data_IF_142291031762
#
_entry.id   IF_142291031762
#
_cell.length_a   1.000
_cell.length_b   1.000
_cell.length_c   1.000
_cell.angle_alpha   90.00
_cell.angle_beta   90.00
_cell.angle_gamma   90.00
#
_symmetry.space_group_name_H-M   'P 1'
#
loop_
_entity.id
_entity.type
_entity.pdbx_description
1 polymer ?
#
# COMPACT_ATOMS: atom_id res chain seq x y z
N UNK A 1 -8.28 1.79 22.85
CA UNK A 1 -7.97 3.19 23.69
C UNK A 1 -7.22 3.85 22.73
N UNK A 2 -8.14 5.04 22.35
CA UNK A 2 -6.88 5.97 21.56
C UNK A 2 -5.34 6.44 21.80
N UNK A 3 -4.29 6.94 21.01
CA UNK A 3 -3.14 7.31 21.60
C UNK A 3 -2.98 7.45 23.11
N UNK A 4 -2.69 7.44 23.73
CA UNK A 4 -2.08 8.59 25.22
C UNK A 4 -1.56 9.99 24.73
N UNK A 5 -1.85 11.12 25.85
CA UNK A 5 -1.39 12.34 25.43
C UNK A 5 -0.47 12.89 25.12
N UNK A 6 0.51 11.77 25.23
CA UNK A 6 1.58 12.16 24.71
C UNK A 6 1.89 11.40 23.48
N UNK A 7 1.22 9.99 23.17
CA UNK A 7 1.81 9.47 21.80
C UNK A 7 1.23 11.07 20.58
N UNK A 8 -0.40 11.37 21.19
CA UNK A 8 -0.55 12.63 20.12
C UNK A 8 0.27 13.77 20.32
N UNK A 9 1.20 14.01 21.24
CA UNK A 9 2.02 15.41 21.14
C UNK A 9 3.54 14.75 20.26
N UNK A 10 3.37 14.09 19.93
CA UNK A 10 4.70 13.18 19.32
C UNK A 10 4.01 13.17 18.35
N UNK A 11 2.93 12.60 17.88
CA UNK A 11 2.50 13.33 16.28
C UNK A 11 2.67 14.05 15.60
N UNK A 12 1.99 14.87 16.84
CA UNK A 12 1.75 16.92 16.00
C UNK A 12 3.30 17.39 16.06
N UNK A 13 4.71 16.95 16.93
CA UNK A 13 5.76 17.14 16.33
C UNK A 13 6.38 16.55 15.50
N UNK A 14 6.00 15.38 15.06
CA UNK A 14 6.89 14.85 14.01
C UNK A 14 6.37 15.00 12.87
N UNK A 15 4.96 15.05 12.56
CA UNK A 15 4.57 16.17 11.55
C UNK A 15 5.06 17.74 11.58
N UNK A 16 4.55 18.60 12.14
CA UNK A 16 5.55 19.50 11.86
C UNK A 16 6.93 19.82 12.07
N UNK A 17 8.04 18.73 12.76
CA UNK A 17 9.10 18.97 12.03
C UNK A 17 9.40 18.48 11.35
N UNK A 18 8.47 17.56 10.37
CA UNK A 18 9.07 17.01 8.97
C UNK A 18 8.46 18.15 7.65
N UNK A 19 7.43 18.41 8.11
CA UNK A 19 6.84 20.14 7.08
C UNK A 19 7.66 20.79 6.98
N UNK A 20 8.69 21.48 8.34
CA UNK A 20 10.02 22.27 8.99
C UNK A 20 10.72 22.40 7.89
N UNK A 21 11.75 21.05 8.12
CA UNK A 21 12.77 20.66 7.18
C UNK A 21 12.32 20.39 5.31
N UNK A 22 11.06 20.08 5.07
CA UNK A 22 10.86 20.08 3.77
C UNK A 22 10.37 21.42 3.26
N UNK A 23 9.87 22.11 3.92
CA UNK A 23 9.92 23.97 3.84
C UNK A 23 11.54 24.49 3.23
N UNK A 24 12.14 24.31 4.98
CA UNK A 24 13.45 25.03 4.52
C UNK A 24 14.46 23.97 3.42
N UNK A 25 14.00 22.53 2.92
CA UNK A 25 15.02 22.59 2.36
C UNK A 25 14.61 22.33 1.06
N UNK A 26 13.13 22.23 0.60
CA UNK A 26 12.49 22.64 -0.77
C UNK A 26 12.47 20.87 -1.48
N UNK A 27 12.93 20.33 -0.10
CA UNK A 27 13.08 17.98 -0.52
C UNK A 27 11.36 17.93 0.14
N UNK A 28 11.62 17.11 -0.49
CA UNK A 28 10.27 15.41 0.14
C UNK A 28 11.13 15.02 1.13
N UNK A 29 10.72 15.24 2.70
CA UNK A 29 11.27 14.56 4.07
C UNK A 29 10.05 13.32 4.43
N UNK A 30 11.01 11.97 4.24
CA UNK A 30 10.37 10.95 4.41
C UNK A 30 10.68 10.48 5.81
N UNK A 31 11.90 10.68 6.33
CA UNK A 31 12.61 9.40 7.35
C UNK A 31 11.46 9.27 7.90
N UNK A 32 9.79 10.38 8.69
CA UNK A 32 9.60 10.53 10.12
C UNK A 32 8.01 9.21 9.19
N UNK A 33 7.68 9.43 7.79
CA UNK A 33 6.83 8.52 7.12
C UNK A 33 6.36 6.86 8.23
N UNK A 34 7.10 6.46 8.11
CA UNK A 34 6.87 5.08 8.93
C UNK A 34 5.71 5.11 10.00
N UNK A 35 6.56 6.44 11.16
CA UNK A 35 5.89 6.79 12.73
C UNK A 35 4.62 7.18 12.59
N UNK A 36 4.99 8.24 11.45
CA UNK A 36 3.56 9.30 11.73
C UNK A 36 2.98 8.37 11.22
N UNK A 37 2.75 7.63 9.91
CA UNK A 37 1.76 7.03 9.67
C UNK A 37 1.41 6.02 10.49
N UNK A 38 2.03 5.01 11.19
CA UNK A 38 1.63 4.00 12.14
C UNK A 38 0.93 4.59 13.70
N UNK A 39 0.97 6.08 14.09
CA UNK A 39 0.42 6.83 14.95
C UNK A 39 -0.99 7.31 14.79
N UNK A 40 -0.95 7.98 13.50
CA UNK A 40 -2.21 8.57 12.54
C UNK A 40 -3.40 7.19 12.40
N UNK A 41 -2.71 6.41 12.09
CA UNK A 41 -4.08 5.06 11.84
C UNK A 41 -4.33 4.36 13.03
N UNK A 42 -3.52 4.36 14.13
CA UNK A 42 -3.45 3.94 15.95
C UNK A 42 -4.57 4.94 15.73
N UNK A 43 -4.56 6.61 15.98
CA UNK A 43 -5.31 7.86 16.27
C UNK A 43 -6.89 7.28 15.92
N UNK A 44 -6.70 7.31 14.32
CA UNK A 44 -8.41 7.41 13.15
C UNK A 44 -9.02 6.05 13.84
N UNK A 45 -8.65 4.56 14.01
CA UNK A 45 -8.75 3.30 13.87
C UNK A 45 -8.97 3.06 15.45
N UNK A 46 -8.87 3.84 16.60
CA UNK A 46 -8.94 3.80 17.99
C UNK A 46 -7.78 2.64 18.31
N UNK A 47 -6.91 2.53 17.52
CA UNK A 47 -6.05 1.49 17.82
C UNK A 47 -4.86 1.60 19.15
N UNK A 48 -4.50 0.51 19.98
CA UNK A 48 -3.32 0.72 20.80
C UNK A 48 -2.42 1.03 20.04
N UNK A 49 -1.27 1.46 20.14
CA UNK A 49 -0.06 1.48 19.42
C UNK A 49 1.26 0.44 20.42
N UNK A 50 1.82 -0.29 20.06
CA UNK A 50 2.64 -1.37 21.00
C UNK A 50 3.76 -2.12 19.69
N UNK A 51 5.04 -1.22 19.43
CA UNK A 51 5.72 -1.48 18.66
C UNK A 51 6.60 -2.23 19.63
N UNK A 52 6.92 -2.68 20.54
CA UNK A 52 7.78 -3.50 21.13
C UNK A 52 7.25 -4.78 21.00
N UNK A 53 6.10 -5.47 20.76
CA UNK A 53 6.05 -6.68 20.38
C UNK A 53 5.81 -7.56 19.23
N UNK A 54 6.35 -7.02 18.44
CA UNK A 54 6.90 -7.48 17.03
C UNK A 54 5.83 -7.78 15.60
N UNK A 55 4.83 -6.90 15.95
CA UNK A 55 3.61 -6.01 15.83
C UNK A 55 3.75 -3.99 15.90
N UNK A 56 2.68 -3.32 15.48
CA UNK A 56 2.77 -2.21 15.54
C UNK A 56 1.69 -1.78 16.21
N UNK A 57 0.74 -2.32 16.30
CA UNK A 57 -0.68 -1.89 17.08
C UNK A 57 -1.92 -3.41 17.46
N UNK A 58 -2.33 -2.97 18.03
CA UNK A 58 -3.49 -3.79 18.44
C UNK A 58 -4.87 -3.16 18.21
N UNK A 59 -6.04 -4.23 18.06
CA UNK A 59 -7.45 -3.90 18.44
C UNK A 59 -7.60 -3.71 19.72
N UNK A 60 -8.87 -2.67 20.04
CA UNK A 60 -9.71 -3.47 21.79
C UNK A 60 -9.64 -5.08 22.05
N UNK A 61 -9.23 -5.03 23.38
CA UNK A 61 -9.04 -6.50 23.82
C UNK A 61 -10.39 -7.06 23.32
N UNK A 62 -10.77 -8.68 23.21
CA UNK A 62 -9.70 -9.30 22.38
C UNK A 62 -9.50 -8.77 20.88
N UNK A 63 -8.28 -8.30 20.55
CA UNK A 63 -8.41 -7.61 19.33
C UNK A 63 -7.28 -8.72 18.43
N UNK A 64 -7.91 -7.71 17.38
CA UNK A 64 -6.34 -8.20 16.39
C UNK A 64 -4.91 -7.65 16.14
N UNK A 65 -4.16 -8.50 16.23
CA UNK A 65 -2.48 -7.82 16.13
C UNK A 65 -2.46 -7.63 15.25
N UNK A 66 -1.88 -5.93 14.75
CA UNK A 66 -1.50 -5.69 13.63
C UNK A 66 -0.02 -5.12 13.25
N UNK A 67 -0.01 -5.15 11.35
CA UNK A 67 1.47 -4.93 11.48
C UNK A 67 0.72 -3.45 10.26
N UNK A 68 1.72 -2.43 10.54
CA UNK A 68 1.35 -1.37 9.89
C UNK A 68 2.22 -0.89 8.74
N UNK A 69 2.11 -0.81 7.47
CA UNK A 69 3.38 -0.39 6.67
C UNK A 69 2.55 1.38 6.12
N UNK A 70 3.30 1.84 5.52
CA UNK A 70 3.02 3.23 5.31
C UNK A 70 4.14 4.12 3.98
N UNK A 71 2.92 4.48 3.23
CA UNK A 71 3.37 4.87 2.27
C UNK A 71 2.94 6.64 2.26
N UNK A 72 3.92 7.30 1.42
CA UNK A 72 3.52 8.67 1.17
C UNK A 72 3.65 9.29 -0.05
N UNK A 73 2.68 10.04 -0.51
CA UNK A 73 2.67 10.45 -1.81
C UNK A 73 3.75 11.89 -1.42
N UNK A 74 4.52 12.36 -2.52
CA UNK A 74 5.70 13.52 -2.58
C UNK A 74 4.83 14.73 -3.72
N UNK A 75 3.76 14.31 -4.52
CA UNK A 75 2.95 15.08 -5.61
C UNK A 75 1.60 15.47 -5.78
N UNK A 76 0.71 15.29 -4.35
CA UNK A 76 -0.55 15.14 -4.12
C UNK A 76 -1.23 13.94 -4.75
N UNK A 77 -1.04 14.05 -6.36
CA UNK A 77 -2.25 12.93 -6.52
C UNK A 77 -2.35 11.75 -6.16
N UNK A 78 -1.20 10.32 -5.92
CA UNK A 78 -1.27 9.36 -5.56
C UNK A 78 -0.08 8.79 -5.11
N UNK A 79 0.32 7.58 -4.67
CA UNK A 79 1.34 6.60 -4.61
C UNK A 79 1.54 5.99 -5.64
N UNK A 80 2.84 5.95 -5.84
CA UNK A 80 3.07 5.38 -6.88
C UNK A 80 2.91 3.56 -6.91
N UNK A 81 1.77 3.00 -7.92
CA UNK A 81 1.00 1.69 -7.53
C UNK A 81 2.24 1.24 -7.74
N UNK A 82 3.35 1.20 -8.52
CA UNK A 82 4.43 0.67 -8.73
C UNK A 82 5.44 -0.13 -7.44
N UNK A 83 5.27 1.39 -6.78
CA UNK A 83 6.19 1.44 -5.67
C UNK A 83 5.92 -0.05 -4.82
N UNK A 84 6.99 -0.24 -4.38
CA UNK A 84 6.97 -2.07 -3.03
C UNK A 84 6.87 -1.23 -1.64
N UNK A 85 6.40 -1.95 -1.08
CA UNK A 85 6.12 -1.92 0.26
C UNK A 85 6.71 -2.86 1.38
N UNK A 86 7.73 -2.59 1.97
CA UNK A 86 8.57 -3.15 3.08
C UNK A 86 7.75 -5.01 3.45
N UNK A 87 8.58 -5.62 3.62
CA UNK A 87 8.02 -7.30 3.63
C UNK A 87 7.33 -6.93 5.17
N UNK A 88 6.11 -7.43 5.68
CA UNK A 88 5.08 -7.76 6.67
C UNK A 88 6.10 -8.66 7.02
N UNK A 89 6.25 -9.71 6.72
CA UNK A 89 6.57 -11.08 7.28
C UNK A 89 8.08 -11.05 7.33
N UNK A 90 9.30 -11.09 8.10
CA UNK A 90 10.31 -11.84 8.27
C UNK A 90 10.55 -13.13 7.60
N UNK A 91 11.72 -13.64 7.24
CA UNK A 91 12.60 -14.75 6.86
C UNK A 91 12.03 -15.60 8.01
N UNK A 92 12.11 -15.14 8.74
CA UNK A 92 12.08 -16.00 10.40
C UNK A 92 10.85 -16.16 10.63
N UNK A 93 9.51 -17.34 10.15
CA UNK A 93 8.53 -17.10 10.51
C UNK A 93 7.82 -17.16 12.05
N UNK A 94 8.81 -17.51 12.64
CA UNK A 94 8.59 -17.67 14.31
C UNK A 94 8.35 -16.32 14.96
N UNK A 95 8.68 -15.22 14.33
CA UNK A 95 8.81 -13.66 14.49
C UNK A 95 7.44 -13.03 14.20
N UNK A 96 6.62 -13.83 13.52
CA UNK A 96 5.88 -13.01 12.50
C UNK A 96 4.08 -13.22 13.78
N UNK A 97 4.09 -12.51 14.41
CA UNK A 97 3.19 -12.42 15.41
C UNK A 97 2.12 -11.42 15.19
N UNK A 98 1.38 -11.06 13.89
CA UNK A 98 0.31 -10.39 13.29
C UNK A 98 -0.85 -10.95 12.38
N UNK A 99 -1.85 -10.84 13.08
CA UNK A 99 -3.47 -10.94 12.17
C UNK A 99 -3.38 -10.35 11.21
N UNK A 100 -3.45 -8.99 11.01
CA UNK A 100 -3.88 -7.65 10.12
C UNK A 100 -2.51 -7.02 10.00
N UNK A 101 -2.80 -6.81 8.08
CA UNK A 101 -1.74 -5.96 7.45
C UNK A 101 -2.16 -4.59 7.67
N UNK A 102 -1.69 -3.74 7.43
CA UNK A 102 -2.42 -2.25 7.17
C UNK A 102 -1.85 -1.50 6.35
N UNK A 103 -1.98 -1.35 5.27
CA UNK A 103 -0.77 -0.42 4.19
C UNK A 103 -2.08 1.08 4.32
N UNK A 104 -1.30 2.00 4.74
CA UNK A 104 -1.41 3.55 5.01
C UNK A 104 -1.13 4.35 4.23
N UNK A 105 -1.85 5.18 3.32
CA UNK A 105 -1.06 6.16 2.69
C UNK A 105 -1.45 7.84 2.72
N UNK A 106 -0.41 8.52 2.43
CA UNK A 106 -0.32 9.62 3.68
C UNK A 106 -0.44 10.78 2.09
N UNK A 107 -0.88 11.83 2.27
CA UNK A 107 -0.25 12.91 1.51
C UNK A 107 0.70 13.65 1.85
N UNK A 108 1.05 14.77 0.78
CA UNK A 108 2.49 15.27 0.80
C UNK A 108 2.13 16.40 2.71
N UNK A 109 1.30 16.37 2.79
CA UNK A 109 1.14 17.12 4.40
C UNK A 109 0.92 16.21 5.64
N UNK A 110 1.43 14.68 5.26
CA UNK A 110 1.40 13.53 6.59
C UNK A 110 -0.08 13.19 7.00
N UNK A 111 -1.22 13.77 6.40
CA UNK A 111 -2.84 13.20 6.31
C UNK A 111 -3.15 11.84 6.05
N UNK A 112 -3.93 10.97 6.29
CA UNK A 112 -4.31 9.89 5.83
C UNK A 112 -5.09 9.85 4.74
N UNK A 113 -5.10 9.63 3.82
CA UNK A 113 -6.15 9.63 2.68
C UNK A 113 -6.83 8.03 2.05
N UNK A 114 -5.67 7.39 2.48
CA UNK A 114 -6.28 5.89 2.42
C UNK A 114 -5.72 4.98 3.16
N UNK A 115 -6.56 3.66 4.14
CA UNK A 115 -5.82 2.81 3.94
C UNK A 115 -6.95 0.89 4.11
N UNK A 116 -5.56 0.60 3.89
CA UNK A 116 -6.11 -0.71 3.43
C UNK A 116 -5.80 -2.16 4.21
N UNK A 117 -6.81 -3.20 4.71
CA UNK A 117 -6.32 -4.29 5.42
C UNK A 117 -6.47 -5.78 4.20
N UNK A 118 -5.40 -6.55 5.20
CA UNK A 118 -5.18 -7.59 4.66
C UNK A 118 -5.05 -8.35 5.66
N UNK A 119 -5.76 -9.25 5.39
CA UNK A 119 -5.54 -10.70 6.83
C UNK A 119 -3.45 -11.36 6.68
N UNK A 120 -3.32 -11.84 7.69
CA UNK A 120 -1.53 -11.81 7.83
C UNK A 120 -1.90 -13.37 6.80
N UNK A 121 -2.49 -13.96 6.27
CA UNK A 121 -2.09 -15.07 5.54
C UNK A 121 -2.66 -15.30 4.49
N UNK A 122 -3.36 -14.21 4.13
CA UNK A 122 -2.96 -13.83 2.75
C UNK A 122 -1.95 -12.65 2.08
N UNK A 123 -1.53 -12.07 3.21
CA UNK A 123 -0.41 -11.53 3.27
C UNK A 123 0.51 -12.45 3.36
N UNK A 124 1.31 -13.71 3.36
CA UNK A 124 1.93 -14.71 3.31
C UNK A 124 2.01 -14.83 2.00
N UNK A 125 0.98 -15.49 1.73
CA UNK A 125 0.46 -15.98 0.37
C UNK A 125 1.22 -15.44 -1.21
N UNK A 126 0.49 -13.69 -1.20
CA UNK A 126 1.03 -12.62 -1.89
C UNK A 126 2.53 -12.73 -1.70
N UNK A 127 3.20 -12.68 -0.45
CA UNK A 127 4.71 -12.32 -0.29
C UNK A 127 5.23 -13.24 -0.85
N UNK A 128 4.42 -15.13 -0.53
CA UNK A 128 5.08 -15.89 -1.12
C UNK A 128 5.53 -16.12 -3.00
N UNK A 129 5.03 -15.06 -3.79
CA UNK A 129 4.87 -15.21 -5.51
C UNK A 129 5.99 -13.88 -5.43
N UNK A 130 6.56 -13.23 -4.74
CA UNK A 130 7.57 -11.98 -4.44
C UNK A 130 9.11 -12.33 -5.04
N UNK A 131 9.83 -12.13 -5.37
CA UNK A 131 11.43 -11.87 -4.89
C UNK A 131 11.86 -12.52 -3.57
N UNK A 132 12.53 -13.12 -3.07
CA UNK A 132 13.25 -13.17 -1.83
C UNK A 132 13.22 -11.69 -1.56
N UNK A 133 13.08 -11.44 -0.44
CA UNK A 133 13.43 -9.96 0.26
C UNK A 133 12.58 -8.65 -0.49
N UNK A 134 11.49 -9.04 -1.29
CA UNK A 134 10.87 -8.16 -2.38
C UNK A 134 9.75 -8.11 -1.65
N UNK A 135 9.30 -7.20 -0.80
CA UNK A 135 7.73 -7.06 -0.11
C UNK A 135 7.19 -6.54 -1.27
N UNK A 136 5.87 -6.94 -0.56
CA UNK A 136 4.58 -6.68 -2.03
C UNK A 136 4.67 -5.07 -2.67
N UNK A 137 4.18 -4.93 -3.81
CA UNK A 137 4.16 -4.31 -4.95
C UNK A 137 2.85 -3.62 -4.18
N UNK A 138 2.86 -1.85 -3.95
CA UNK A 138 1.26 -0.89 -3.21
C UNK A 138 -0.14 -1.41 -3.98
N UNK A 139 0.42 -1.41 -5.83
CA UNK A 139 -1.25 -2.19 -6.12
C UNK A 139 -1.19 -3.56 -6.00
N UNK A 140 -0.70 -4.40 -5.78
CA UNK A 140 -0.92 -6.17 -5.26
C UNK A 140 -1.63 -5.75 -4.04
N UNK A 141 -1.06 -4.57 -3.05
CA UNK A 141 -1.96 -5.38 -1.57
C UNK A 141 -2.92 -4.14 -1.56
N UNK A 142 -3.38 -3.20 -2.58
CA UNK A 142 -4.40 -2.39 -2.64
C UNK A 142 -5.81 -3.09 -3.19
N UNK A 143 -5.39 -3.96 -4.49
CA UNK A 143 -6.31 -4.67 -5.05
C UNK A 143 -6.79 -6.03 -4.21
N UNK A 144 -6.04 -6.32 -3.88
CA UNK A 144 -6.74 -7.30 -2.41
C UNK A 144 -7.40 -7.29 -1.30
N UNK A 145 -6.62 -6.18 -1.09
CA UNK A 145 -7.59 -5.77 0.47
C UNK A 145 -9.33 -5.50 -0.15
N UNK A 146 -9.41 -4.46 -1.49
CA UNK A 146 -10.68 -4.08 -2.42
C UNK A 146 -11.71 -5.57 -2.27
N UNK A 147 -10.48 -6.49 -2.86
CA UNK A 147 -11.27 -7.03 -3.35
C UNK A 147 -12.14 -8.72 -1.57
N UNK A 148 -11.18 -8.00 -0.52
CA UNK A 148 -11.62 -8.76 0.56
C UNK A 148 -13.23 -8.30 1.41
N UNK A 149 -12.48 -6.54 1.10
CA UNK A 149 -13.91 -5.58 1.70
C UNK A 149 -15.23 -5.90 0.76
N UNK A 150 -15.38 -6.70 -0.44
CA UNK A 150 -16.80 -7.18 -1.07
C UNK A 150 -16.58 -8.35 -0.90
N UNK A 151 -16.27 -9.08 -0.54
CA UNK A 151 -16.52 -10.73 0.00
C UNK A 151 -17.06 -10.59 1.90
N UNK A 152 -18.37 -10.35 1.37
CA UNK A 152 -19.17 -10.79 2.63
C UNK A 152 -19.26 -11.97 3.68
N UNK A 153 -18.61 -12.06 4.44
CA UNK A 153 -18.46 -13.41 5.32
C UNK A 153 -17.81 -14.73 4.73
N UNK A 154 -17.22 -15.50 5.40
CA UNK A 154 -16.53 -16.73 5.13
C UNK A 154 -14.97 -16.98 4.87
N UNK A 155 -14.28 -15.99 4.67
CA UNK A 155 -13.15 -16.31 3.90
C UNK A 155 -11.89 -16.68 5.83
N UNK A 156 -12.15 -18.02 5.59
CA UNK A 156 -11.19 -18.99 6.65
C UNK A 156 -9.89 -19.60 5.84
N UNK A 157 -8.83 -19.04 6.48
CA UNK A 157 -7.30 -19.13 6.27
C UNK A 157 -7.26 -20.71 5.56
N UNK A 158 -7.95 -21.62 5.50
CA UNK A 158 -7.77 -23.21 5.16
C UNK A 158 -7.89 -23.18 3.76
N UNK A 159 -7.77 -22.34 2.73
CA UNK A 159 -7.99 -22.27 1.49
C UNK A 159 -6.71 -22.01 0.56
N UNK A 160 -5.70 -22.68 1.01
CA UNK A 160 -4.35 -21.93 0.58
C UNK A 160 -4.43 -22.40 -1.24
N UNK A 161 -5.52 -23.83 -1.47
CA UNK A 161 -4.78 -24.28 -3.07
C UNK A 161 -6.00 -23.41 -4.14
N UNK A 162 -7.51 -23.12 -3.11
CA UNK A 162 -8.32 -22.54 -3.78
C UNK A 162 -8.27 -20.79 -4.07
N UNK A 163 -7.68 -20.50 -3.15
CA UNK A 163 -6.96 -19.33 -2.90
C UNK A 163 -6.04 -18.79 -3.85
N UNK A 164 -4.82 -19.85 -3.96
CA UNK A 164 -3.97 -19.57 -5.39
C UNK A 164 -4.53 -20.10 -6.68
N UNK A 165 -5.02 -20.87 -6.79
CA UNK A 165 -6.22 -20.76 -8.53
C UNK A 165 -7.14 -19.76 -8.84
N UNK A 166 -7.51 -19.15 -7.57
CA UNK A 166 -8.58 -18.32 -7.62
C UNK A 166 -7.42 -16.89 -8.24
N UNK A 167 -6.59 -16.77 -7.46
CA UNK A 167 -5.18 -15.76 -7.59
C UNK A 167 -5.14 -15.64 -9.15
N UNK A 168 -4.17 -17.03 -9.65
CA UNK A 168 -4.25 -17.16 -10.95
C UNK A 168 -4.90 -16.21 -11.68
N UNK A 169 -6.18 -16.80 -11.23
CA UNK A 169 -7.61 -16.72 -12.10
C UNK A 169 -7.78 -14.85 -12.72
N UNK A 170 -7.75 -14.48 -11.17
CA UNK A 170 -7.31 -13.20 -11.40
C UNK A 170 -6.68 -12.26 -11.94
N UNK A 171 -5.04 -12.66 -11.38
CA UNK A 171 -4.16 -11.98 -12.25
C UNK A 171 -4.44 -12.04 -13.74
N UNK A 172 -4.47 -13.32 -14.30
CA UNK A 172 -4.91 -13.76 -15.77
C UNK A 172 -5.91 -12.60 -16.00
N UNK A 173 -7.08 -12.50 -15.40
CA UNK A 173 -8.18 -11.70 -15.81
C UNK A 173 -7.82 -10.37 -15.75
N UNK A 174 -7.34 -9.59 -15.22
CA UNK A 174 -6.76 -8.22 -15.20
C UNK A 174 -5.56 -7.87 -16.09
N UNK A 175 -4.88 -9.12 -16.52
CA UNK A 175 -3.59 -8.63 -17.87
C UNK A 175 -4.60 -8.70 -18.76
N UNK A 176 -5.63 -9.87 -18.95
CA UNK A 176 -6.59 -9.61 -20.40
C UNK A 176 -7.00 -8.44 -20.60
N UNK A 177 -8.05 -7.69 -19.25
CA UNK A 177 -8.44 -6.52 -19.46
C UNK A 177 -7.88 -5.19 -19.59
N UNK A 178 -6.48 -5.32 -18.91
CA UNK A 178 -5.23 -4.40 -19.23
C UNK A 178 -5.39 -4.20 -20.89
N UNK A 179 -4.80 -5.22 -21.44
CA UNK A 179 -4.81 -5.39 -22.87
C UNK A 179 -5.95 -5.11 -23.71
N UNK A 180 -6.90 -5.31 -23.31
CA UNK A 180 -7.75 -4.96 -24.00
C UNK A 180 -8.24 -3.60 -24.12
N UNK A 181 -7.84 -2.70 -22.93
CA UNK A 181 -7.96 -0.93 -23.21
C UNK A 181 -6.96 -0.17 -23.77
N UNK A 182 -5.26 -1.29 -23.66
CA UNK A 182 -4.42 -0.74 -24.31
C UNK A 182 -4.54 -1.12 -25.92
N UNK A 183 -5.55 -1.72 -26.37
CA UNK A 183 -6.03 -2.15 -27.55
C UNK A 183 -7.19 -1.04 -28.15
N UNK A 184 -7.83 -0.07 -27.35
CA UNK A 184 -8.98 0.60 -27.65
C UNK A 184 -8.62 1.72 -27.45
N UNK A 185 -7.26 2.26 -27.63
CA UNK A 185 -7.31 3.44 -27.64
C UNK A 185 -6.81 4.09 -29.18
N UNK A 186 -7.65 4.90 -29.99
CA UNK A 186 -7.23 5.04 -30.99
C UNK A 186 -6.16 5.66 -31.44
N UNK A 187 -5.34 5.01 -32.96
CA UNK A 187 -4.04 5.09 -33.22
C UNK A 187 -4.12 7.07 -34.06
N UNK A 188 -3.47 7.02 -32.95
CA UNK A 188 -2.57 8.63 -33.20
C UNK A 188 -2.46 8.68 -34.52
N UNK A 189 -3.27 9.63 -35.52
CA UNK A 189 -3.62 9.75 -36.76
C UNK A 189 -2.04 10.90 -36.71
N UNK A 190 -0.98 10.41 -37.38
CA UNK A 190 0.27 11.33 -37.79
C UNK A 190 -0.40 11.99 -39.21
N UNK A 191 -1.00 12.89 -39.25
CA UNK A 191 -1.48 13.95 -39.99
C UNK A 191 0.41 14.65 -40.60
N UNK A 192 1.24 13.82 -41.71
CA UNK A 192 1.29 15.00 -43.02
C UNK A 192 2.27 14.32 -43.96
N UNK A 193 1.62 13.26 -44.68
CA UNK A 193 2.57 13.70 -46.06
C UNK A 193 1.84 13.89 -47.44
N UNK A 194 2.16 14.95 -47.54
CA UNK A 194 1.60 15.42 -48.79
C UNK A 194 2.79 16.22 -49.77
N UNK A 195 3.13 15.38 -50.86
CA UNK A 195 3.68 15.84 -52.29
C UNK A 195 4.57 17.02 -52.55
N UNK A 196 5.82 15.83 -53.08
CA UNK A 196 5.75 15.90 -54.90
C UNK A 196 6.21 17.30 -55.53
N UNK A 197 7.58 17.47 -55.91
CA UNK A 197 8.32 18.53 -57.06
C UNK A 197 9.07 16.95 -57.43
N UNK A 198 8.75 17.25 -59.19
CA UNK A 198 9.76 17.00 -60.27
C UNK A 198 9.61 17.94 -61.21
N UNK A 199 10.56 18.37 -61.41
CA UNK A 199 11.52 18.40 -62.79
C UNK A 199 12.64 19.24 -62.99
N UNK A 200 13.12 18.50 -64.15
CA UNK A 200 14.64 18.96 -64.46
C UNK A 200 14.12 19.23 -66.17
N UNK A 201 14.83 20.25 -66.71
CA UNK A 201 14.95 21.07 -67.74
C UNK A 201 14.33 19.84 -68.75
#
# INVERSE_FOLDING_TARGET
MSLTFDQNTLLGNLIETALTIQRGTGKAFTEFTGIIGELSICKDQNFTWEPNKGFDAREKEPGARIQIKTRRSTTEEEVNRAGRIGRFTKANESQNLFDVGVLVILNKDFEITAHYHLRSCHIKVLESFEEPDSGLHVSTFQNFASLESLKVEGNSCNHKTDYKKTMRKTQKALCRLKKLELNSEPPHESLSSTRCSIRPL
#
